data_IF_569868777867
#
_entry.id   IF_569868777867
#
_cell.length_a   1.000
_cell.length_b   1.000
_cell.length_c   1.000
_cell.angle_alpha   90.00
_cell.angle_beta   90.00
_cell.angle_gamma   90.00
#
_symmetry.space_group_name_H-M   'P 1'
#
loop_
_entity.id
_entity.type
_entity.pdbx_description
1 polymer ?
#
# COMPACT_ATOMS: atom_id res chain seq x y z
N UNK A 1 2.96 5.11 5.51
CA UNK A 1 1.94 5.65 4.81
C UNK A 1 1.28 6.25 5.70
N UNK A 2 1.31 6.29 7.34
CA UNK A 2 1.14 6.90 8.25
C UNK A 2 0.99 8.34 8.18
N UNK A 3 2.21 9.18 7.62
CA UNK A 3 2.96 10.11 7.84
C UNK A 3 2.28 11.41 6.05
N UNK A 4 1.95 10.30 5.24
CA UNK A 4 1.05 10.95 3.96
C UNK A 4 -0.33 10.87 4.38
N UNK A 5 -0.88 9.81 4.97
CA UNK A 5 -2.18 9.72 5.16
C UNK A 5 -2.67 10.97 6.09
N UNK A 6 -1.64 11.07 7.20
CA UNK A 6 -2.16 12.31 8.26
C UNK A 6 -1.88 13.80 7.35
N UNK A 7 -0.81 13.47 6.48
CA UNK A 7 -0.18 15.12 5.31
C UNK A 7 -1.89 15.04 4.40
N UNK A 8 -2.66 13.92 4.35
CA UNK A 8 -3.33 14.64 3.27
C UNK A 8 -4.72 14.81 4.09
N UNK A 9 -5.14 14.74 5.16
CA UNK A 9 -5.86 14.91 6.71
C UNK A 9 -5.45 16.22 6.63
N UNK A 10 -4.52 16.90 6.58
CA UNK A 10 -4.04 18.39 7.16
C UNK A 10 -3.93 19.08 6.19
N UNK A 11 -3.68 18.25 4.53
CA UNK A 11 -3.58 19.41 3.43
C UNK A 11 -5.12 19.79 2.82
N UNK A 12 -5.08 21.46 2.62
CA UNK A 12 -6.67 21.58 2.43
C UNK A 12 -7.22 20.97 1.27
N UNK A 13 -7.98 20.08 1.08
CA UNK A 13 -8.41 19.48 -0.19
C UNK A 13 -9.65 19.52 -0.64
N UNK A 14 -9.86 20.95 -1.32
CA UNK A 14 -11.34 21.35 -2.24
C UNK A 14 -12.08 20.18 -2.48
N UNK A 15 -13.27 20.78 -2.87
CA UNK A 15 -14.38 19.89 -3.52
C UNK A 15 -13.70 19.06 -4.50
N UNK A 16 -13.61 17.76 -5.52
CA UNK A 16 -13.26 17.81 -6.41
C UNK A 16 -14.16 17.34 -7.79
N UNK A 17 -13.90 18.60 -8.70
CA UNK A 17 -14.99 18.72 -9.80
C UNK A 17 -14.69 17.60 -10.73
N UNK A 18 -15.43 17.16 -11.86
CA UNK A 18 -15.50 16.30 -12.75
C UNK A 18 -14.28 16.24 -13.74
N UNK A 19 -13.95 17.57 -13.85
CA UNK A 19 -12.80 17.61 -14.90
C UNK A 19 -11.19 17.63 -13.84
N UNK A 20 -11.27 18.07 -12.56
CA UNK A 20 -10.01 17.57 -11.88
C UNK A 20 -9.95 15.67 -11.74
N UNK A 21 -10.93 15.12 -11.57
CA UNK A 21 -10.98 13.98 -11.24
C UNK A 21 -10.85 12.82 -12.83
N UNK A 22 -10.80 13.53 -13.56
CA UNK A 22 -10.18 13.19 -14.83
C UNK A 22 -8.58 13.43 -14.76
N UNK A 23 -8.35 14.56 -14.47
CA UNK A 23 -7.26 14.80 -14.58
C UNK A 23 -6.41 14.00 -13.32
N UNK A 24 -6.74 13.23 -12.18
CA UNK A 24 -6.59 12.35 -11.20
C UNK A 24 -6.46 10.87 -11.81
N UNK A 25 -7.19 10.80 -12.71
CA UNK A 25 -7.63 9.30 -12.96
C UNK A 25 -6.11 9.34 -14.40
N UNK A 26 -6.09 10.43 -15.26
CA UNK A 26 -5.16 10.44 -16.32
C UNK A 26 -3.51 10.40 -15.42
N UNK A 27 -3.47 11.08 -14.77
CA UNK A 27 -2.23 11.37 -13.62
C UNK A 27 -1.54 9.63 -13.18
N UNK A 28 -3.29 9.46 -12.38
CA UNK A 28 -2.52 7.65 -11.84
C UNK A 28 -1.79 6.88 -12.88
N UNK A 29 -2.40 6.96 -14.22
CA UNK A 29 -2.51 6.14 -15.35
C UNK A 29 -0.97 6.39 -15.87
N UNK A 30 -0.94 7.61 -15.95
CA UNK A 30 0.46 7.66 -16.46
C UNK A 30 1.71 7.50 -15.18
N UNK A 31 1.68 7.27 -13.95
CA UNK A 31 2.52 7.10 -13.28
C UNK A 31 2.55 5.46 -12.87
N UNK A 32 2.08 4.40 -13.53
CA UNK A 32 1.21 3.33 -13.53
C UNK A 32 2.14 2.56 -14.50
N UNK A 33 1.98 3.14 -15.55
CA UNK A 33 2.02 2.85 -16.60
C UNK A 33 3.90 3.52 -17.24
N UNK A 34 4.63 4.57 -16.71
CA UNK A 34 5.48 4.96 -17.01
C UNK A 34 5.96 5.83 -16.34
N UNK A 35 5.85 5.44 -14.78
CA UNK A 35 6.21 6.39 -13.34
C UNK A 35 8.06 6.05 -13.28
N UNK A 36 8.31 4.97 -14.09
CA UNK A 36 10.06 4.97 -14.05
C UNK A 36 10.53 5.98 -15.25
N UNK A 37 9.86 7.02 -15.68
CA UNK A 37 10.66 7.73 -16.73
C UNK A 37 10.34 9.28 -16.17
N UNK A 38 11.93 9.44 -15.88
CA UNK A 38 12.31 10.64 -15.52
C UNK A 38 12.24 12.05 -16.00
N UNK A 39 11.55 12.13 -17.07
CA UNK A 39 10.83 13.35 -17.76
C UNK A 39 9.67 13.56 -17.86
N UNK A 40 8.75 12.37 -16.85
CA UNK A 40 7.27 12.56 -16.96
C UNK A 40 7.04 13.22 -16.32
N UNK A 41 5.89 13.80 -17.42
CA UNK A 41 5.03 15.55 -16.62
C UNK A 41 3.69 14.59 -16.64
N UNK A 42 3.24 15.28 -15.89
CA UNK A 42 1.60 15.18 -15.02
C UNK A 42 0.65 16.67 -15.33
N UNK A 43 -0.21 16.27 -14.79
CA UNK A 43 -1.39 17.56 -14.93
C UNK A 43 -1.75 18.07 -13.19
N UNK A 44 -1.46 19.22 -12.81
CA UNK A 44 -1.79 19.85 -11.52
C UNK A 44 -3.22 20.24 -11.93
N UNK A 45 -3.71 20.35 -10.76
CA UNK A 45 -5.58 20.58 -11.33
C UNK A 45 -5.64 21.56 -11.75
N UNK A 46 -5.08 23.00 -12.27
CA UNK A 46 -5.08 23.40 -13.40
C UNK A 46 -4.91 23.80 -14.80
N UNK A 47 -4.77 22.01 -15.08
CA UNK A 47 -4.39 21.70 -16.46
C UNK A 47 -2.94 21.93 -16.46
N UNK A 48 -1.98 22.63 -15.89
CA UNK A 48 -0.40 22.77 -16.00
C UNK A 48 0.31 21.81 -16.03
N UNK A 49 1.44 21.55 -16.88
CA UNK A 49 2.11 20.14 -16.93
C UNK A 49 3.30 20.70 -15.90
N UNK A 50 3.74 18.97 -15.24
CA UNK A 50 4.53 19.41 -14.30
C UNK A 50 5.43 17.68 -14.35
N UNK A 51 6.48 17.99 -13.96
CA UNK A 51 7.60 16.93 -13.32
C UNK A 51 7.39 16.16 -12.44
N UNK A 52 6.77 14.96 -12.45
CA UNK A 52 7.05 13.94 -11.48
C UNK A 52 7.70 13.84 -10.13
N UNK A 53 9.29 14.06 -10.48
CA UNK A 53 10.21 14.33 -9.57
C UNK A 53 10.21 15.41 -9.03
N UNK A 54 9.27 16.84 -9.57
CA UNK A 54 9.46 17.89 -9.14
C UNK A 54 8.65 17.71 -8.11
N UNK A 55 6.87 17.29 -8.56
CA UNK A 55 6.17 17.39 -8.18
C UNK A 55 6.11 15.97 -6.68
N UNK A 56 6.28 15.00 -6.84
CA UNK A 56 6.93 14.46 -5.78
C UNK A 56 7.62 15.01 -4.40
N UNK A 57 9.31 15.46 -4.78
CA UNK A 57 10.19 16.10 -3.98
C UNK A 57 9.10 17.13 -3.33
N UNK A 58 8.68 17.62 -3.44
CA UNK A 58 7.35 19.06 -2.80
C UNK A 58 6.53 17.88 -1.76
N UNK A 59 5.84 17.18 -2.37
CA UNK A 59 4.97 16.64 -1.43
C UNK A 59 6.00 15.77 -0.54
N UNK A 60 7.20 15.28 -0.58
CA UNK A 60 7.46 14.95 -0.10
C UNK A 60 8.44 15.64 1.20
N UNK A 61 8.66 16.97 0.97
CA UNK A 61 9.18 17.96 1.69
C UNK A 61 7.58 18.30 2.70
N UNK A 62 6.41 18.44 2.07
CA UNK A 62 5.40 18.07 3.28
C UNK A 62 5.47 17.57 4.52
N UNK A 63 5.36 15.95 3.25
CA UNK A 63 5.22 14.82 4.01
C UNK A 63 6.33 14.93 5.16
N UNK A 64 7.62 15.13 5.13
CA UNK A 64 8.67 14.76 5.82
C UNK A 64 8.52 15.76 7.64
N UNK A 65 7.60 16.76 6.77
CA UNK A 65 7.21 17.78 8.05
C UNK A 65 6.38 16.61 9.04
N UNK A 66 5.06 16.17 8.59
CA UNK A 66 4.29 15.88 9.17
C UNK A 66 4.84 14.22 9.67
N UNK A 67 6.15 13.90 9.42
CA UNK A 67 6.95 12.49 9.76
C UNK A 67 8.10 12.46 10.91
N UNK A 68 7.96 13.98 10.96
CA UNK A 68 8.50 14.71 12.42
C UNK A 68 8.21 14.96 13.09
N UNK A 69 6.66 15.58 13.21
CA UNK A 69 5.65 15.89 14.48
C UNK A 69 5.17 13.89 14.90
N UNK A 70 4.83 13.06 14.05
CA UNK A 70 4.86 11.63 14.76
C UNK A 70 6.02 11.10 15.25
N UNK A 71 7.36 10.85 14.74
CA UNK A 71 8.52 11.13 15.24
C UNK A 71 8.48 11.12 16.77
N UNK A 72 8.27 12.74 17.04
CA UNK A 72 7.98 13.38 18.44
C UNK A 72 6.97 12.86 18.95
N UNK A 73 5.96 13.17 18.38
CA UNK A 73 4.06 12.41 19.14
C UNK A 73 4.95 10.69 20.13
N UNK A 74 5.04 10.12 19.23
CA UNK A 74 5.67 8.68 19.33
C UNK A 74 6.93 9.03 20.55
N UNK A 75 7.59 9.98 20.38
CA UNK A 75 8.88 9.63 21.71
C UNK A 75 9.98 8.58 20.50
N UNK A 76 9.98 8.64 19.64
CA UNK A 76 10.87 7.84 18.69
C UNK A 76 12.36 8.64 18.59
N UNK A 77 13.00 7.40 19.18
CA UNK A 77 14.71 8.16 19.22
C UNK A 77 15.73 8.00 18.01
N UNK A 78 14.94 7.48 16.99
CA UNK A 78 15.30 6.81 16.09
C UNK A 78 14.85 7.50 14.85
N UNK A 79 14.33 8.08 14.92
CA UNK A 79 13.14 9.20 13.69
C UNK A 79 12.85 8.07 12.40
N UNK A 80 11.67 7.01 13.01
CA UNK A 80 11.66 5.87 11.80
C UNK A 80 10.74 6.99 11.05
N UNK A 81 10.21 7.50 11.34
CA UNK A 81 9.62 7.99 10.37
C UNK A 81 9.57 9.01 9.20
N UNK A 82 10.80 10.10 9.61
CA UNK A 82 11.58 10.73 8.62
C UNK A 82 12.16 9.83 7.88
N UNK A 83 13.14 8.73 8.50
CA UNK A 83 13.84 7.84 7.63
C UNK A 83 12.84 6.78 6.67
N UNK A 84 11.73 6.99 7.07
CA UNK A 84 10.73 5.80 6.09
C UNK A 84 10.84 6.97 4.93
N UNK A 85 10.25 8.21 4.96
CA UNK A 85 10.40 9.47 4.03
C UNK A 85 11.15 9.59 3.15
N UNK A 86 12.45 9.55 3.84
CA UNK A 86 13.65 9.78 3.00
C UNK A 86 14.30 8.36 2.25
N UNK A 87 13.46 7.54 2.17
CA UNK A 87 14.02 6.59 1.90
C UNK A 87 13.18 5.94 0.44
N UNK A 88 11.82 7.16 0.74
CA UNK A 88 10.67 7.36 -0.81
C UNK A 88 11.81 8.12 -1.66
N UNK A 89 12.02 9.36 -1.20
CA UNK A 89 12.88 10.58 -1.80
C UNK A 89 13.93 9.87 -2.39
N UNK A 90 14.87 9.06 -2.30
CA UNK A 90 15.59 7.89 -3.12
C UNK A 90 15.06 7.34 -3.89
N UNK A 91 13.99 6.91 -3.73
CA UNK A 91 13.14 6.31 -5.22
C UNK A 91 12.90 7.23 -6.04
N UNK A 92 12.76 8.20 -5.71
CA UNK A 92 12.09 9.38 -6.62
C UNK A 92 13.75 9.85 -7.44
N UNK A 93 14.95 9.85 -6.48
CA UNK A 93 15.77 10.60 -7.11
C UNK A 93 16.22 9.27 -8.12
N UNK A 94 16.01 7.98 -8.04
CA UNK A 94 16.68 6.93 -8.30
C UNK A 94 15.82 5.84 -8.29
N UNK A 95 14.92 5.92 -9.94
CA UNK A 95 14.00 5.20 -10.13
C UNK A 95 14.48 3.72 -10.24
N UNK A 96 15.69 3.31 -10.22
CA UNK A 96 15.79 1.79 -10.22
C UNK A 96 16.28 1.59 -8.92
N UNK A 97 15.78 2.20 -7.96
CA UNK A 97 15.81 1.60 -6.29
C UNK A 97 14.08 1.59 -6.27
N UNK A 98 13.19 1.73 -7.35
CA UNK A 98 12.19 1.54 -7.04
C UNK A 98 11.34 0.08 -6.72
N UNK A 99 10.78 -1.13 -6.19
CA UNK A 99 10.59 -2.29 -6.52
C UNK A 99 10.11 -3.12 -8.17
N UNK A 100 9.70 -1.90 -8.47
CA UNK A 100 9.02 -2.48 -10.23
C UNK A 100 10.74 -2.22 -11.01
N UNK A 101 11.91 -1.71 -10.73
CA UNK A 101 13.02 -1.74 -11.44
C UNK A 101 13.70 -2.85 -11.04
N UNK A 102 13.65 -3.08 -9.36
CA UNK A 102 14.25 -3.88 -8.91
C UNK A 102 13.98 -6.02 -8.89
N UNK A 103 13.01 -5.52 -9.39
CA UNK A 103 11.96 -6.93 -9.96
C UNK A 103 12.19 -7.18 -11.48
N UNK A 104 12.31 -6.03 -12.66
CA UNK A 104 12.98 -6.36 -13.72
C UNK A 104 14.14 -6.48 -13.87
N UNK A 105 15.01 -5.59 -12.81
CA UNK A 105 16.45 -6.28 -12.98
C UNK A 105 16.65 -7.48 -12.49
N UNK A 106 16.25 -7.88 -11.51
CA UNK A 106 16.12 -9.37 -11.63
C UNK A 106 15.93 -10.65 -12.70
N UNK A 107 15.08 -9.91 -13.48
CA UNK A 107 14.45 -10.68 -14.50
C UNK A 107 15.26 -10.94 -15.77
N UNK A 108 16.73 -9.81 -15.81
CA UNK A 108 18.09 -9.72 -16.62
C UNK A 108 19.26 -10.73 -16.32
N UNK A 109 18.89 -11.84 -15.12
CA UNK A 109 19.44 -12.60 -14.93
C UNK A 109 19.09 -14.71 -15.06
N UNK A 110 18.14 -14.28 -16.91
CA UNK A 110 17.48 -15.20 -17.13
C UNK A 110 16.80 -15.83 -16.59
N UNK A 111 16.29 -15.14 -15.26
CA UNK A 111 14.97 -15.95 -14.33
C UNK A 111 13.58 -15.41 -15.45
N UNK A 112 12.40 -15.83 -15.27
CA UNK A 112 11.47 -15.62 -15.68
C UNK A 112 10.74 -15.22 -13.99
N UNK A 113 9.41 -14.03 -14.05
CA UNK A 113 8.79 -13.68 -13.29
C UNK A 113 8.29 -15.03 -12.42
N UNK A 114 8.05 -15.77 -12.71
CA UNK A 114 7.50 -16.99 -12.13
C UNK A 114 8.90 -17.96 -11.04
N UNK A 115 9.53 -17.31 -11.93
CA UNK A 115 10.70 -18.57 -10.72
C UNK A 115 11.56 -17.57 -10.13
N UNK A 116 11.47 -16.11 -10.35
CA UNK A 116 11.81 -14.91 -9.10
C UNK A 116 10.37 -15.17 -8.16
N UNK A 117 9.24 -15.17 -8.30
CA UNK A 117 8.58 -15.45 -7.61
C UNK A 117 8.16 -16.92 -6.73
N UNK A 118 8.71 -17.83 -7.40
CA UNK A 118 8.61 -19.26 -6.64
C UNK A 118 9.74 -19.23 -5.68
N UNK A 119 11.09 -18.56 -5.54
CA UNK A 119 12.50 -18.13 -5.05
C UNK A 119 11.46 -17.66 -3.59
N UNK A 120 11.29 -16.62 -4.16
CA UNK A 120 10.50 -15.52 -3.10
C UNK A 120 9.79 -16.37 -2.21
N UNK A 121 8.97 -16.98 -2.39
CA UNK A 121 7.65 -17.83 -1.57
C UNK A 121 8.51 -18.80 -1.05
N UNK A 122 9.78 -20.12 -1.27
CA UNK A 122 10.20 -20.72 -1.04
C UNK A 122 11.49 -20.12 0.48
N UNK A 123 11.93 -18.69 0.27
CA UNK A 123 12.76 -17.85 1.36
C UNK A 123 11.54 -17.61 2.26
N UNK A 124 10.43 -17.03 1.72
CA UNK A 124 9.50 -16.97 2.87
C UNK A 124 8.88 -17.98 3.73
N UNK A 125 8.80 -19.14 3.34
CA UNK A 125 8.70 -20.36 3.77
C UNK A 125 9.59 -20.93 4.69
N UNK A 126 11.08 -20.87 4.49
CA UNK A 126 11.95 -21.04 5.07
C UNK A 126 12.19 -19.99 6.22
N UNK A 127 11.65 -18.70 6.09
CA UNK A 127 12.14 -18.16 6.90
C UNK A 127 10.61 -18.33 8.37
N UNK A 128 9.73 -18.87 7.80
CA UNK A 128 8.90 -18.85 9.00
C UNK A 128 8.40 -20.58 9.58
N UNK A 129 9.57 -21.25 8.74
CA UNK A 129 9.99 -22.38 9.78
C UNK A 129 11.04 -22.12 10.20
N UNK A 130 11.78 -21.39 10.40
CA UNK A 130 12.60 -21.33 11.11
C UNK A 130 12.39 -19.50 12.85
N UNK A 131 11.53 -19.02 11.99
CA UNK A 131 11.18 -18.19 13.17
C UNK A 131 9.61 -18.44 13.58
N UNK A 132 9.79 -19.43 14.44
CA UNK A 132 8.01 -20.12 14.75
C UNK A 132 7.33 -18.97 15.87
N UNK A 133 6.19 -19.22 15.69
CA UNK A 133 5.79 -17.98 17.06
C UNK A 133 5.94 -18.32 18.13
N UNK A 134 5.70 -17.43 19.51
CA UNK A 134 5.59 -17.80 20.89
C UNK A 134 4.73 -18.73 20.75
N UNK A 135 4.71 -19.65 21.94
CA UNK A 135 3.70 -20.94 22.08
C UNK A 135 1.99 -20.09 22.27
N UNK A 136 2.41 -18.63 22.86
CA UNK A 136 1.38 -18.20 23.11
C UNK A 136 0.18 -17.30 22.52
N UNK A 137 0.80 -17.06 21.03
CA UNK A 137 0.58 -16.85 19.72
C UNK A 137 0.03 -17.83 19.50
N UNK A 138 0.63 -18.92 18.97
CA UNK A 138 0.32 -20.38 18.51
C UNK A 138 -0.97 -20.67 19.47
N UNK A 139 -0.87 -20.60 20.26
CA UNK A 139 -2.24 -21.32 21.94
C UNK A 139 -3.60 -20.51 21.35
N UNK A 140 -3.65 -18.79 20.83
CA UNK A 140 -4.44 -18.05 20.66
C UNK A 140 -5.11 -18.28 19.30
N UNK A 141 -3.88 -18.82 18.26
CA UNK A 141 -4.14 -18.84 16.74
C UNK A 141 -4.88 -20.38 16.40
N UNK A 142 -4.90 -20.79 17.45
CA UNK A 142 -5.39 -22.22 17.60
C UNK A 142 -7.22 -22.22 17.81
N UNK A 143 -6.74 -21.69 19.42
CA UNK A 143 -8.40 -21.20 19.69
C UNK A 143 -9.32 -20.54 19.15
N UNK A 144 -8.69 -19.50 18.14
CA UNK A 144 -8.97 -18.94 17.35
C UNK A 144 -9.85 -19.87 16.16
N UNK A 145 -8.64 -20.62 15.15
CA UNK A 145 -9.33 -21.71 14.47
C UNK A 145 -10.70 -22.63 15.36
N UNK A 146 -10.10 -22.82 15.94
CA UNK A 146 -11.55 -23.65 16.62
C UNK A 146 -12.84 -22.96 16.69
N UNK A 147 -12.53 -21.95 17.40
CA UNK A 147 -13.81 -20.88 17.68
C UNK A 147 -14.52 -20.45 16.07
N UNK A 148 -13.74 -20.39 15.34
CA UNK A 148 -14.37 -19.48 13.75
C UNK A 148 -15.18 -20.92 13.04
N UNK A 149 -14.89 -22.21 13.17
CA UNK A 149 -15.78 -23.31 13.09
C UNK A 149 -16.91 -23.66 13.85
N UNK A 150 -17.20 -23.44 15.08
CA UNK A 150 -17.97 -23.25 15.67
C UNK A 150 -18.91 -21.95 15.41
N UNK A 151 -18.35 -20.92 15.01
CA UNK A 151 -19.39 -19.62 14.61
C UNK A 151 -20.03 -19.94 13.28
N UNK A 152 -18.92 -20.86 12.23
CA UNK A 152 -19.64 -20.49 11.19
C UNK A 152 -20.87 -21.75 11.26
N UNK A 153 -20.44 -22.88 12.00
CA UNK A 153 -21.55 -24.03 12.25
C UNK A 153 -22.58 -23.26 13.05
N UNK A 154 -22.37 -22.15 14.25
CA UNK A 154 -24.00 -21.81 14.44
C UNK A 154 -24.39 -20.88 13.75
N UNK A 155 -24.16 -20.09 12.60
CA UNK A 155 -24.34 -19.38 11.46
C UNK A 155 -25.58 -20.53 10.87
N UNK A 156 -24.65 -21.39 10.31
CA UNK A 156 -25.25 -22.17 9.19
C UNK A 156 -26.50 -22.96 9.74
N UNK A 157 -26.74 -22.86 11.26
CA UNK A 157 -27.67 -23.75 11.95
C UNK A 157 -28.61 -22.66 12.24
N UNK A 158 -28.20 -21.41 12.41
CA UNK A 158 -29.30 -20.50 12.50
C UNK A 158 -29.85 -19.48 11.50
N UNK A 159 -29.56 -20.22 10.40
CA UNK A 159 -30.35 -19.71 8.74
C UNK A 159 -31.70 -20.41 9.13
N UNK A 160 -32.33 -19.62 8.78
CA UNK A 160 -34.03 -19.64 9.00
C UNK A 160 -34.95 -19.26 7.12
N UNK A 161 -33.84 -18.98 6.42
CA UNK A 161 -34.38 -18.57 4.65
C UNK A 161 -33.44 -19.16 3.79
N UNK A 162 -34.10 -19.14 2.66
CA UNK A 162 -33.14 -20.01 1.80
C UNK A 162 -32.48 -18.74 1.01
N UNK A 163 -31.10 -19.39 0.88
CA UNK A 163 -29.92 -18.17 0.09
C UNK A 163 -30.36 -17.69 -1.01
N UNK A 164 -31.60 -17.93 -1.69
CA UNK A 164 -32.43 -17.34 -2.64
C UNK A 164 -32.80 -16.24 -1.88
N UNK A 165 -33.54 -16.13 -0.79
CA UNK A 165 -34.73 -15.46 -0.27
C UNK A 165 -33.90 -14.19 0.33
N UNK A 166 -32.58 -14.81 1.28
CA UNK A 166 -31.35 -13.57 1.56
C UNK A 166 -31.12 -12.72 0.54
N UNK A 167 -30.58 -13.40 -0.67
CA UNK A 167 -30.00 -12.72 -1.78
C UNK A 167 -31.40 -11.20 -2.28
N UNK A 168 -32.56 -12.28 -2.08
CA UNK A 168 -33.58 -10.82 -2.64
C UNK A 168 -33.97 -9.96 -1.57
N UNK A 169 -33.98 -10.17 0.03
CA UNK A 169 -34.03 -9.26 0.66
C UNK A 169 -32.85 -7.93 0.70
N UNK A 170 -31.69 -8.78 0.81
CA UNK A 170 -30.46 -8.02 0.63
C UNK A 170 -30.46 -6.68 -0.39
N UNK A 171 -30.25 -7.38 -1.48
CA UNK A 171 -30.82 -6.61 -2.83
C UNK A 171 -31.71 -5.38 -3.00
N UNK A 172 -32.93 -5.71 -2.09
CA UNK A 172 -33.41 -4.85 -1.91
C UNK A 172 -33.24 -3.37 -0.89
N UNK A 173 -32.45 -3.30 -0.26
CA UNK A 173 -31.55 -2.44 0.70
C UNK A 173 -31.23 -1.62 -0.49
#
# INVERSE_FOLDING_TARGET
MDAFLLFCLLEESPSCEAAQEKLNIHNKSQVVNHGRNENLQLFTEQGQERSLQQWGSELLDKIETVAALLDDAHQLNDNAYVNAVAAQREKLNDSSKTPSAQLLNAMQDNKSFVDICLELAKNHKTHFENNPLSAEVLAEFQQQSHQSLLDQQAIETADTETFDDFLAHYNAL
#
